data_IF_331520879055
#
_entry.id   IF_331520879055
#
_cell.length_a   1.000
_cell.length_b   1.000
_cell.length_c   1.000
_cell.angle_alpha   90.00
_cell.angle_beta   90.00
_cell.angle_gamma   90.00
#
_symmetry.space_group_name_H-M   'P 1'
#
loop_
_entity.id
_entity.type
_entity.pdbx_description
1 polymer ?
#
# COMPACT_ATOMS: atom_id res chain seq x y z
N UNK A 1 -4.81 -20.49 9.70
CA UNK A 1 -6.53 -19.65 9.20
C UNK A 1 -5.95 -18.68 8.54
N UNK A 2 -6.78 -17.94 7.86
CA UNK A 2 -7.07 -16.21 7.79
C UNK A 2 -7.86 -15.67 8.35
N UNK A 3 -7.96 -15.07 9.92
CA UNK A 3 -9.14 -14.70 10.24
C UNK A 3 -9.31 -12.91 10.18
N UNK A 4 -10.46 -12.69 10.20
CA UNK A 4 -10.24 -10.84 10.33
C UNK A 4 -10.27 -10.67 11.49
N UNK A 5 -9.49 -9.32 11.43
CA UNK A 5 -9.20 -9.04 12.88
C UNK A 5 -10.55 -7.80 13.03
N UNK A 6 -11.00 -7.61 14.02
CA UNK A 6 -11.44 -6.04 14.10
C UNK A 6 -10.94 -5.29 14.14
N UNK A 7 -11.03 -3.45 13.76
CA UNK A 7 -10.17 -2.83 14.11
C UNK A 7 -11.23 -1.62 14.51
N UNK A 8 -10.72 -0.58 15.75
CA UNK A 8 -10.84 -0.28 16.54
C UNK A 8 -11.19 1.33 15.06
N UNK A 9 -12.67 1.81 14.93
CA UNK A 9 -12.40 3.55 13.98
C UNK A 9 -11.58 4.35 14.82
N UNK A 10 -10.56 4.93 13.93
CA UNK A 10 -9.53 5.82 14.77
C UNK A 10 -8.67 5.15 15.69
N UNK A 11 -8.13 3.88 15.28
CA UNK A 11 -6.75 3.12 15.55
C UNK A 11 -6.18 2.75 14.75
N UNK A 12 -4.89 3.73 14.11
CA UNK A 12 -4.24 3.46 12.65
C UNK A 12 -2.95 1.96 13.27
N UNK A 13 -2.77 1.65 14.61
CA UNK A 13 -1.83 0.70 14.89
C UNK A 13 -2.72 -0.52 14.94
N UNK A 14 -3.27 -0.51 15.12
CA UNK A 14 -4.46 -1.52 14.60
C UNK A 14 -4.76 -2.26 13.57
N UNK A 15 -4.34 -1.36 12.74
CA UNK A 15 -4.05 -1.48 10.77
C UNK A 15 -3.05 -1.52 10.52
N UNK A 16 -1.71 -1.73 11.20
CA UNK A 16 -0.22 -1.08 10.90
C UNK A 16 0.27 -1.69 9.62
N UNK A 17 -0.54 -3.27 9.09
CA UNK A 17 0.09 -3.50 7.83
C UNK A 17 -0.62 -3.11 6.97
N UNK A 18 -1.82 -2.21 6.46
CA UNK A 18 -2.10 -1.60 5.90
C UNK A 18 -1.58 -0.17 5.64
N UNK A 19 -1.43 0.33 6.53
CA UNK A 19 -0.57 1.36 6.95
C UNK A 19 0.77 1.52 6.36
N UNK A 20 1.38 1.02 7.37
CA UNK A 20 2.68 0.27 6.50
C UNK A 20 3.21 0.12 5.02
N UNK A 21 2.31 -0.95 4.48
CA UNK A 21 1.86 -1.55 3.09
C UNK A 21 1.52 0.33 1.90
N UNK A 22 0.79 1.11 2.35
CA UNK A 22 -0.07 2.27 2.15
C UNK A 22 1.39 3.03 2.25
N UNK A 23 2.26 3.31 3.15
CA UNK A 23 3.36 4.50 3.42
C UNK A 23 4.62 3.89 2.34
N UNK A 24 4.92 2.43 2.13
CA UNK A 24 6.06 2.14 1.46
C UNK A 24 5.79 2.13 -0.28
N UNK A 25 4.07 2.22 -0.81
CA UNK A 25 3.85 2.25 -1.95
C UNK A 25 3.64 3.45 -2.20
N UNK A 26 3.37 5.05 -1.61
CA UNK A 26 4.15 5.69 -2.03
C UNK A 26 5.33 6.67 -1.69
N UNK A 27 6.01 5.87 -0.73
CA UNK A 27 7.17 6.54 -0.97
C UNK A 27 8.49 5.51 -1.83
N UNK A 28 8.17 4.18 -2.11
CA UNK A 28 8.85 3.74 -3.01
C UNK A 28 8.26 3.91 -4.78
N UNK A 29 7.15 3.92 -4.84
CA UNK A 29 6.51 4.36 -6.53
C UNK A 29 5.93 4.97 -6.47
N UNK A 30 4.73 5.75 -5.81
CA UNK A 30 3.79 6.74 -6.36
C UNK A 30 4.65 8.11 -6.30
N UNK A 31 5.07 8.30 -5.20
CA UNK A 31 6.68 9.73 -4.72
C UNK A 31 7.83 9.45 -5.83
N UNK A 32 8.42 8.35 -6.70
CA UNK A 32 9.29 8.24 -7.15
C UNK A 32 9.14 8.50 -8.66
N UNK A 33 8.11 7.98 -9.19
CA UNK A 33 8.66 8.10 -10.75
C UNK A 33 6.70 8.32 -10.74
N UNK A 34 6.45 9.22 -12.51
CA UNK A 34 5.27 9.10 -13.30
C UNK A 34 5.34 8.04 -13.91
N UNK A 35 3.80 7.47 -13.70
CA UNK A 35 3.98 6.34 -15.14
C UNK A 35 3.23 7.40 -15.94
N UNK A 36 3.21 6.69 -17.48
CA UNK A 36 2.21 7.18 -18.30
C UNK A 36 1.62 6.25 -18.81
N UNK A 37 1.34 5.14 -18.50
CA UNK A 37 0.21 3.85 -18.64
C UNK A 37 0.01 3.46 -17.60
N UNK A 38 -1.46 2.25 -17.38
CA UNK A 38 -1.33 1.15 -16.81
C UNK A 38 -0.30 0.36 -16.72
N UNK A 39 0.32 -0.19 -18.08
CA UNK A 39 0.50 -0.70 -17.96
C UNK A 39 1.84 -0.97 -17.63
N UNK A 40 2.70 0.45 -17.46
CA UNK A 40 4.01 0.66 -17.01
C UNK A 40 3.61 0.56 -15.16
N UNK A 41 2.83 1.52 -14.78
CA UNK A 41 2.42 1.18 -13.65
C UNK A 41 2.30 -0.26 -12.90
N UNK A 42 1.74 -1.20 -13.74
CA UNK A 42 1.83 -2.64 -13.33
C UNK A 42 3.03 -3.09 -12.94
N UNK A 43 3.81 -2.77 -14.40
CA UNK A 43 5.40 -3.14 -14.21
C UNK A 43 6.13 -2.81 -12.93
N UNK A 44 5.81 -1.30 -13.06
CA UNK A 44 6.86 -0.79 -11.45
C UNK A 44 6.02 -1.68 -10.24
N UNK A 45 4.70 -2.01 -10.24
CA UNK A 45 4.53 -2.75 -8.78
C UNK A 45 4.28 -3.83 -8.77
N UNK A 46 4.93 -4.67 -9.64
CA UNK A 46 4.72 -5.90 -9.94
C UNK A 46 6.56 -6.60 -9.53
N UNK A 47 7.57 -5.17 -9.53
CA UNK A 47 9.07 -5.73 -9.04
C UNK A 47 8.88 -5.69 -8.11
#
# INVERSE_FOLDING_TARGET
SVETAYIEPGSPSQNGCCECFNARLRDEVLNGEISYSLRDAQIQIER
#
